data_IF_461930031307
#
_entry.id   IF_461930031307
#
_cell.length_a   1.000
_cell.length_b   1.000
_cell.length_c   1.000
_cell.angle_alpha   90.00
_cell.angle_beta   90.00
_cell.angle_gamma   90.00
#
_symmetry.space_group_name_H-M   'P 1'
#
loop_
_entity.id
_entity.type
_entity.pdbx_description
1 polymer ?
#
# COMPACT_ATOMS: atom_id res chain seq x y z
N UNK A 1 45.12 -25.90 -37.06
CA UNK A 1 43.85 -25.50 -36.90
C UNK A 1 43.72 -25.17 -35.31
N UNK A 2 43.94 -24.13 -34.62
CA UNK A 2 43.68 -23.73 -33.85
C UNK A 2 41.76 -23.39 -33.40
N UNK A 3 41.04 -23.96 -32.95
CA UNK A 3 39.66 -23.12 -32.90
C UNK A 3 39.36 -22.23 -31.88
N UNK A 4 39.32 -21.04 -32.05
CA UNK A 4 39.35 -20.07 -30.98
C UNK A 4 37.46 -20.08 -30.36
N UNK A 5 37.27 -19.93 -28.79
CA UNK A 5 35.89 -19.75 -28.70
C UNK A 5 35.91 -18.12 -28.66
N UNK A 6 34.44 -17.82 -29.23
CA UNK A 6 33.93 -16.52 -29.05
C UNK A 6 33.66 -16.20 -27.92
N UNK A 7 33.91 -15.63 -26.75
CA UNK A 7 33.01 -15.88 -25.78
C UNK A 7 31.78 -14.70 -25.87
N UNK A 8 30.94 -14.92 -25.71
CA UNK A 8 29.63 -13.72 -25.73
C UNK A 8 29.74 -12.86 -24.62
N UNK A 9 28.95 -11.69 -24.90
CA UNK A 9 29.73 -10.34 -24.14
C UNK A 9 28.72 -10.33 -23.12
N UNK A 10 28.96 -10.48 -21.78
CA UNK A 10 27.88 -9.96 -20.36
C UNK A 10 28.06 -8.83 -20.28
N UNK A 11 26.42 -8.62 -20.70
CA UNK A 11 25.58 -7.91 -20.54
C UNK A 11 25.69 -7.36 -18.88
N UNK A 12 26.27 -6.35 -18.91
CA UNK A 12 26.40 -5.29 -17.88
C UNK A 12 25.29 -4.31 -17.46
N UNK A 13 24.41 -5.13 -16.85
CA UNK A 13 23.10 -4.28 -15.58
C UNK A 13 24.24 -2.93 -15.48
N UNK A 14 24.03 -2.10 -16.19
CA UNK A 14 23.67 -0.62 -15.59
C UNK A 14 23.36 -0.38 -14.44
N UNK A 15 24.29 -0.23 -12.85
CA UNK A 15 24.39 0.19 -12.05
C UNK A 15 23.80 1.68 -11.90
N UNK A 16 22.28 2.08 -11.77
CA UNK A 16 22.07 2.92 -11.63
C UNK A 16 21.48 3.29 -9.94
N UNK A 17 22.65 3.70 -9.10
CA UNK A 17 22.01 4.19 -7.77
C UNK A 17 21.28 4.84 -7.86
N UNK A 18 19.72 4.79 -7.69
CA UNK A 18 18.49 5.66 -7.30
C UNK A 18 18.70 4.32 -5.65
N UNK A 19 19.22 5.93 -4.92
CA UNK A 19 18.46 6.40 -3.64
C UNK A 19 17.47 5.68 -3.21
N UNK A 20 17.59 4.81 -2.15
CA UNK A 20 16.93 3.26 -1.12
C UNK A 20 15.97 4.09 -0.62
N UNK A 21 14.88 4.15 -1.21
CA UNK A 21 13.40 5.21 -0.92
C UNK A 21 13.56 3.67 -0.20
N UNK A 22 12.99 3.84 1.10
CA UNK A 22 12.29 2.58 2.25
C UNK A 22 10.92 3.07 1.69
N UNK A 23 10.42 1.83 1.00
CA UNK A 23 9.22 1.55 0.68
C UNK A 23 8.31 2.30 1.73
N UNK A 24 7.45 3.10 1.66
CA UNK A 24 6.32 3.95 2.47
C UNK A 24 5.34 2.64 3.12
N UNK A 25 5.56 2.87 4.22
CA UNK A 25 4.86 1.76 5.36
C UNK A 25 3.03 1.84 4.88
N UNK A 26 2.80 0.53 4.68
CA UNK A 26 1.46 0.44 4.14
C UNK A 26 0.86 0.44 5.79
N UNK A 27 -0.17 1.21 5.85
CA UNK A 27 -0.95 1.34 7.03
C UNK A 27 -2.08 0.24 7.51
N UNK A 28 -2.49 -0.50 5.60
CA UNK A 28 -3.30 -1.83 6.18
C UNK A 28 -2.76 -3.16 6.36
N UNK A 29 -1.52 -3.39 6.57
CA UNK A 29 -0.98 -4.54 7.13
C UNK A 29 0.07 -4.17 8.04
N UNK A 30 -0.35 -4.95 9.27
CA UNK A 30 0.17 -4.58 10.86
C UNK A 30 1.86 -5.24 10.70
N UNK A 31 2.09 -6.31 10.59
CA UNK A 31 3.31 -7.30 10.37
C UNK A 31 3.83 -7.75 8.98
N UNK A 32 4.81 -7.50 8.77
CA UNK A 32 5.21 -8.64 7.54
C UNK A 32 7.22 -8.86 8.21
N UNK A 33 6.72 -10.49 7.50
CA UNK A 33 7.63 -11.10 7.95
C UNK A 33 8.19 -12.34 6.88
N UNK A 34 9.90 -12.87 6.97
CA UNK A 34 10.23 -13.96 6.02
C UNK A 34 10.51 -14.78 6.71
N UNK A 35 11.45 -15.71 6.27
CA UNK A 35 12.04 -17.15 6.49
C UNK A 35 13.01 -17.13 6.63
N UNK A 36 13.72 -16.67 7.91
CA UNK A 36 14.48 -16.32 8.54
C UNK A 36 16.30 -17.20 8.69
N UNK A 37 15.95 -18.41 7.73
CA UNK A 37 16.77 -19.79 7.91
C UNK A 37 17.10 -19.74 5.81
N UNK A 38 16.79 -19.06 5.19
CA UNK A 38 16.40 -19.14 3.98
C UNK A 38 17.62 -18.01 3.50
N UNK A 39 18.22 -18.27 2.28
CA UNK A 39 19.82 -17.83 1.85
C UNK A 39 18.96 -16.21 1.43
N UNK A 40 19.30 -15.26 1.11
CA UNK A 40 19.13 -13.61 0.59
C UNK A 40 18.13 -13.65 1.47
N UNK A 41 17.52 -13.44 2.80
CA UNK A 41 16.24 -13.14 3.41
C UNK A 41 16.44 -11.53 3.52
N UNK A 42 17.04 -10.79 3.18
CA UNK A 42 17.27 -9.24 3.49
C UNK A 42 16.44 -8.96 1.40
N UNK A 43 16.43 -9.61 0.96
CA UNK A 43 16.43 -9.27 -0.37
C UNK A 43 14.59 -9.95 -0.80
N UNK A 44 14.32 -11.41 0.02
CA UNK A 44 13.01 -11.55 0.35
C UNK A 44 12.33 -10.42 1.08
N UNK A 45 12.62 -9.59 2.14
CA UNK A 45 12.06 -8.89 3.07
C UNK A 45 11.85 -7.31 2.16
N UNK A 46 12.67 -7.06 1.06
CA UNK A 46 12.37 -6.16 0.75
C UNK A 46 11.48 -6.25 -0.61
N UNK A 47 11.51 -7.49 -1.12
CA UNK A 47 10.58 -8.07 -2.01
C UNK A 47 9.07 -8.31 -1.34
N UNK A 48 9.13 -8.54 -0.26
CA UNK A 48 7.65 -8.27 0.19
C UNK A 48 7.13 -7.03 1.08
N UNK A 49 8.00 -5.84 1.46
CA UNK A 49 7.58 -4.93 1.74
C UNK A 49 7.10 -4.01 0.65
N UNK A 50 7.62 -4.41 -0.74
CA UNK A 50 7.51 -3.67 -2.05
C UNK A 50 6.40 -3.93 -2.79
N UNK A 51 5.51 -5.34 -2.20
CA UNK A 51 4.27 -6.13 -2.55
C UNK A 51 3.69 -5.19 -1.46
N UNK A 52 3.18 -5.05 -0.10
CA UNK A 52 2.77 -4.36 0.82
C UNK A 52 2.53 -2.90 0.34
N UNK A 53 4.01 -2.74 -0.04
CA UNK A 53 3.61 -0.77 -0.29
C UNK A 53 2.93 -0.98 -1.99
N UNK A 54 3.11 -1.37 -2.84
CA UNK A 54 2.13 -1.50 -3.95
C UNK A 54 1.12 -1.30 -3.99
N UNK A 55 0.06 -2.21 -3.24
CA UNK A 55 -1.35 -2.69 -2.95
C UNK A 55 -1.55 -1.89 -1.78
N UNK A 56 -0.90 -0.72 -1.01
CA UNK A 56 -1.55 0.02 -0.12
C UNK A 56 -2.88 0.86 -0.75
N UNK A 57 -2.96 1.69 -1.70
CA UNK A 57 -4.21 2.21 -2.06
C UNK A 57 -5.02 1.46 -2.81
N UNK A 58 -4.48 0.35 -3.19
CA UNK A 58 -5.96 -0.62 -3.32
C UNK A 58 -6.56 -1.29 -2.08
N UNK A 59 -5.85 -1.76 -0.96
CA UNK A 59 -6.13 -1.58 0.45
C UNK A 59 -7.46 -0.72 0.77
N UNK A 60 -6.89 0.32 0.48
CA UNK A 60 -7.75 1.39 1.24
C UNK A 60 -9.02 1.88 0.53
N UNK A 61 -9.06 1.55 -1.06
CA UNK A 61 -10.22 2.07 -1.54
C UNK A 61 -11.42 0.44 -0.95
N UNK A 62 -10.77 -0.58 -0.87
CA UNK A 62 -11.58 -1.83 -0.30
C UNK A 62 -11.65 -2.02 0.72
N UNK A 63 -11.34 -0.99 1.66
CA UNK A 63 -10.94 -1.07 3.09
C UNK A 63 -10.46 -2.74 3.33
N UNK A 64 -9.28 -3.21 2.98
CA UNK A 64 -8.98 -4.70 3.00
C UNK A 64 -7.69 -4.07 4.23
N UNK A 65 -7.46 -5.16 5.05
CA UNK A 65 -6.94 -5.04 6.13
C UNK A 65 -6.24 -6.71 6.54
N UNK A 66 -5.01 -6.67 6.79
CA UNK A 66 -4.34 -7.59 6.87
C UNK A 66 -3.34 -7.54 8.00
N UNK A 67 -3.80 -8.42 9.27
CA UNK A 67 -2.78 -8.58 10.23
C UNK A 67 -1.13 -9.02 10.27
N UNK A 68 -1.15 -10.24 9.08
CA UNK A 68 -0.08 -10.75 9.08
C UNK A 68 0.37 -10.57 7.80
N UNK A 69 1.43 -10.45 6.48
CA UNK A 69 1.72 -10.84 5.62
C UNK A 69 2.90 -11.21 5.38
N UNK A 70 3.25 -12.78 5.45
CA UNK A 70 4.80 -13.83 5.77
C UNK A 70 5.02 -14.36 4.20
N UNK A 71 6.41 -14.61 4.57
CA UNK A 71 7.21 -15.84 3.35
C UNK A 71 6.60 -16.73 3.79
N UNK A 72 6.24 -17.73 3.31
CA UNK A 72 6.27 -19.24 3.28
C UNK A 72 7.41 -20.34 2.04
N UNK A 73 7.15 -21.26 2.47
CA UNK A 73 8.12 -22.22 1.71
C UNK A 73 7.42 -23.61 1.37
N UNK A 74 6.14 -24.17 1.09
CA UNK A 74 5.59 -25.45 1.72
C UNK A 74 6.48 -26.26 0.35
N UNK A 75 6.11 -27.88 1.42
CA UNK A 75 6.47 -28.85 -0.19
C UNK A 75 6.02 -28.62 -1.01
N UNK A 76 4.56 -28.93 -1.51
CA UNK A 76 3.60 -28.24 -1.98
C UNK A 76 3.82 -27.56 -3.03
N UNK A 77 4.64 -27.85 -4.26
CA UNK A 77 4.99 -27.02 -5.13
C UNK A 77 3.88 -25.60 -6.02
N UNK A 78 2.85 -26.50 -6.11
CA UNK A 78 1.57 -25.65 -6.48
C UNK A 78 1.11 -24.81 -5.53
N UNK A 79 1.84 -25.08 -4.41
CA UNK A 79 0.86 -23.80 -3.77
C UNK A 79 1.53 -22.37 -3.20
N UNK A 80 1.15 -21.63 -3.73
CA UNK A 80 1.67 -19.99 -3.92
C UNK A 80 0.99 -19.28 -2.87
N UNK A 81 0.25 -19.26 -2.49
CA UNK A 81 -0.35 -18.00 -1.25
C UNK A 81 -1.25 -19.27 -0.66
N UNK A 82 -1.84 -18.29 0.23
CA UNK A 82 -2.48 -18.77 1.29
C UNK A 82 -3.08 -17.76 1.99
N UNK A 83 -4.45 -17.46 2.45
CA UNK A 83 -5.17 -16.59 3.33
C UNK A 83 -5.67 -17.40 4.73
N UNK A 84 -5.18 -17.48 5.87
CA UNK A 84 -6.13 -17.50 7.22
C UNK A 84 -6.77 -16.59 7.51
N UNK A 85 -8.40 -16.83 8.15
CA UNK A 85 -9.00 -16.25 8.21
C UNK A 85 -9.44 -14.82 7.57
N UNK A 86 -9.91 -14.94 6.73
CA UNK A 86 -10.20 -13.78 5.80
C UNK A 86 -8.83 -12.23 6.07
N UNK A 87 -7.69 -12.52 6.16
CA UNK A 87 -6.99 -11.57 6.45
C UNK A 87 -6.27 -11.59 7.60
N UNK A 88 -6.75 -12.87 8.31
CA UNK A 88 -5.76 -12.88 9.48
C UNK A 88 -4.06 -12.88 9.44
N UNK A 89 -4.05 -13.87 8.49
CA UNK A 89 -2.63 -14.12 7.83
C UNK A 89 -2.84 -14.13 6.53
N UNK A 90 -1.81 -13.86 5.61
CA UNK A 90 -1.59 -14.01 4.23
C UNK A 90 -0.10 -14.59 4.15
N UNK A 91 -0.04 -15.90 3.67
CA UNK A 91 1.01 -16.51 3.11
C UNK A 91 1.01 -16.12 1.94
N UNK A 92 2.46 -16.07 0.62
CA UNK A 92 3.13 -15.90 -0.15
C UNK A 92 4.36 -16.46 -0.19
N UNK A 93 4.89 -17.77 -1.54
CA UNK A 93 5.72 -17.59 -1.93
C UNK A 93 6.61 -16.73 -2.40
N UNK A 94 7.94 -16.51 -2.23
CA UNK A 94 8.65 -15.52 -2.89
C UNK A 94 9.47 -16.18 -3.98
N UNK A 95 9.66 -17.22 -3.10
CA UNK A 95 11.14 -18.37 -4.32
C UNK A 95 10.36 -19.23 -4.90
N UNK A 96 10.75 -19.85 -6.20
CA UNK A 96 11.01 -20.85 -7.25
C UNK A 96 10.85 -22.30 -6.33
N UNK A 97 9.91 -23.01 -6.34
CA UNK A 97 9.58 -24.31 -5.85
C UNK A 97 11.27 -25.37 -5.89
N UNK A 98 11.70 -25.14 -6.90
CA UNK A 98 12.69 -25.81 -7.07
C UNK A 98 14.20 -25.22 -7.48
N UNK A 99 14.48 -24.42 -6.67
CA UNK A 99 15.66 -23.63 -6.40
C UNK A 99 15.04 -22.39 -5.46
N UNK A 100 15.92 -22.60 -4.13
CA UNK A 100 15.31 -21.47 -3.07
C UNK A 100 16.18 -20.44 -3.11
N UNK A 101 17.72 -20.04 -4.09
CA UNK A 101 17.76 -19.10 -4.24
C UNK A 101 17.32 -18.06 -5.26
N UNK A 102 16.49 -18.98 -5.98
CA UNK A 102 15.89 -17.81 -6.45
C UNK A 102 14.33 -17.45 -6.98
N UNK A 103 14.02 -16.13 -6.68
CA UNK A 103 12.96 -15.47 -6.57
C UNK A 103 12.03 -15.66 -7.62
N UNK A 104 10.42 -15.63 -7.04
CA UNK A 104 9.40 -15.99 -8.32
C UNK A 104 9.46 -14.13 -9.06
N UNK A 105 9.08 -14.35 -10.20
CA UNK A 105 8.90 -12.90 -10.84
C UNK A 105 7.85 -11.54 -10.14
N UNK A 106 7.84 -10.53 -9.69
CA UNK A 106 7.19 -9.52 -9.01
C UNK A 106 5.80 -9.68 -9.07
N UNK A 107 5.49 -10.06 -10.46
CA UNK A 107 4.48 -10.06 -11.18
C UNK A 107 3.32 -11.16 -10.54
N UNK A 108 4.06 -12.46 -10.82
CA UNK A 108 3.61 -13.46 -10.76
C UNK A 108 2.95 -13.53 -8.54
N UNK A 109 3.99 -12.95 -8.04
CA UNK A 109 3.98 -12.57 -6.37
C UNK A 109 2.58 -11.56 -6.41
N UNK A 110 2.64 -10.40 -7.40
CA UNK A 110 1.47 -9.95 -7.12
C UNK A 110 -0.03 -10.40 -7.37
N UNK A 111 -0.08 -11.05 -8.75
CA UNK A 111 -0.97 -11.63 -9.32
C UNK A 111 -1.78 -12.81 -7.91
N UNK A 112 -0.49 -13.65 -6.79
CA UNK A 112 -0.76 -14.20 -5.69
C UNK A 112 -1.43 -13.25 -5.06
N UNK A 113 -0.72 -12.00 -4.66
CA UNK A 113 -1.16 -11.21 -3.66
C UNK A 113 -2.55 -10.66 -3.68
N UNK A 114 -3.01 -10.81 -4.95
CA UNK A 114 -4.74 -10.05 -5.61
C UNK A 114 -5.56 -10.88 -5.32
N UNK A 115 -5.07 -12.25 -5.35
CA UNK A 115 -6.06 -13.25 -4.97
C UNK A 115 -6.38 -13.67 -3.90
N UNK A 116 -4.99 -13.30 -3.01
CA UNK A 116 -5.00 -13.60 -1.51
C UNK A 116 -5.90 -12.59 -1.10
N UNK A 117 -6.02 -11.65 -1.04
CA UNK A 117 -6.81 -10.27 -1.13
C UNK A 117 -8.37 -10.18 -1.27
N UNK A 118 -8.72 -11.19 -2.14
CA UNK A 118 -9.83 -11.41 -2.38
C UNK A 118 -10.47 -12.61 -1.41
N UNK A 119 -9.83 -13.28 -0.94
CA UNK A 119 -10.04 -14.38 0.06
C UNK A 119 -10.61 -13.43 1.21
N UNK A 120 -10.42 -12.33 1.47
CA UNK A 120 -10.56 -11.59 2.53
C UNK A 120 -12.69 -11.26 2.65
N UNK A 121 -12.79 -11.79 1.32
CA UNK A 121 -14.57 -11.19 1.30
C UNK A 121 -14.83 -12.82 0.88
N UNK A 122 -14.04 -13.67 -0.15
CA UNK A 122 -14.73 -14.64 -1.18
C UNK A 122 -14.10 -15.95 -0.39
N UNK A 123 -14.51 -16.85 0.11
CA UNK A 123 -13.68 -18.14 0.48
C UNK A 123 -13.95 -19.07 -0.95
N UNK A 124 -14.66 -19.50 -1.50
CA UNK A 124 -15.03 -20.09 -2.58
C UNK A 124 -14.40 -19.89 -3.66
N UNK A 125 -14.19 -20.30 -4.98
CA UNK A 125 -13.69 -20.01 -6.37
C UNK A 125 -14.80 -20.04 -7.03
N UNK A 126 -15.48 -19.19 -6.57
CA UNK A 126 -16.92 -18.95 -7.61
C UNK A 126 -16.69 -17.59 -8.53
N UNK A 127 -18.19 -17.34 -9.07
CA UNK A 127 -18.35 -16.18 -10.05
C UNK A 127 -17.86 -15.21 -9.06
N UNK A 128 -18.35 -14.94 -8.05
CA UNK A 128 -17.88 -13.57 -6.70
C UNK A 128 -16.35 -13.34 -7.17
N UNK A 129 -16.02 -14.34 -6.95
CA UNK A 129 -14.79 -14.32 -6.67
C UNK A 129 -13.70 -14.33 -8.32
N UNK A 130 -13.88 -14.71 -8.52
CA UNK A 130 -13.18 -14.14 -9.98
C UNK A 130 -13.73 -12.97 -10.36
N UNK A 131 -14.58 -12.34 -10.47
CA UNK A 131 -15.26 -11.11 -10.97
C UNK A 131 -14.49 -10.39 -10.08
N UNK A 132 -14.50 -10.87 -8.60
CA UNK A 132 -13.94 -9.38 -8.13
C UNK A 132 -12.13 -9.79 -8.15
N UNK A 133 -11.40 -10.92 -8.26
CA UNK A 133 -10.28 -10.72 -8.50
C UNK A 133 -10.03 -9.61 -9.69
N UNK A 134 -10.81 -9.71 -11.13
CA UNK A 134 -10.42 -9.19 -12.48
C UNK A 134 -10.46 -7.74 -11.98
N UNK A 135 -11.47 -7.19 -10.92
CA UNK A 135 -11.67 -6.07 -10.59
C UNK A 135 -10.25 -5.61 -10.36
N UNK A 136 -9.96 -6.38 -9.05
CA UNK A 136 -8.59 -5.67 -7.98
C UNK A 136 -7.72 -5.87 -8.92
N UNK A 137 -7.14 -6.78 -10.16
CA UNK A 137 -6.10 -7.41 -11.34
C UNK A 137 -6.11 -5.63 -11.87
N UNK A 138 -7.24 -5.38 -12.64
CA UNK A 138 -7.57 -3.98 -13.47
C UNK A 138 -7.25 -3.15 -12.80
N UNK A 139 -7.75 -2.94 -11.58
CA UNK A 139 -7.73 -1.58 -10.55
C UNK A 139 -5.79 -1.25 -10.28
N UNK A 140 -5.69 -2.39 -9.80
CA UNK A 140 -4.34 -2.71 -9.62
C UNK A 140 -3.42 -1.86 -10.59
N UNK A 141 -3.42 -2.24 -11.87
CA UNK A 141 -2.57 -2.20 -12.93
C UNK A 141 -2.62 -0.35 -13.00
N UNK A 142 -3.97 0.29 -12.48
CA UNK A 142 -4.00 1.64 -13.24
C UNK A 142 -3.35 2.10 -12.09
N UNK A 143 -3.57 1.92 -10.48
CA UNK A 143 -2.76 2.14 -9.42
C UNK A 143 -1.35 2.67 -10.02
N UNK A 144 -0.36 1.43 -10.28
CA UNK A 144 0.49 1.63 -10.61
C UNK A 144 1.38 2.02 -11.67
N UNK A 145 0.36 2.25 -12.74
CA UNK A 145 0.85 3.35 -13.90
C UNK A 145 0.64 4.71 -13.53
N UNK A 146 -0.25 5.17 -12.52
CA UNK A 146 0.11 6.56 -11.82
C UNK A 146 -0.04 6.38 -10.70
N UNK A 147 1.13 5.40 -10.37
CA UNK A 147 1.77 5.83 -9.38
C UNK A 147 1.24 6.29 -8.03
N UNK A 148 0.04 5.51 -8.25
CA UNK A 148 -1.11 6.26 -6.54
C UNK A 148 -0.32 4.73 -5.58
N UNK A 149 -0.19 5.43 -4.07
CA UNK A 149 0.08 4.62 -3.27
C UNK A 149 -0.89 5.68 -1.88
N UNK A 150 -0.88 5.06 -0.77
CA UNK A 150 -1.31 5.43 0.45
C UNK A 150 -0.08 6.28 1.60
N UNK A 151 -0.57 7.76 0.54
CA UNK A 151 0.76 8.87 1.47
C UNK A 151 0.64 9.31 2.71
N UNK A 152 -1.24 9.29 2.61
CA UNK A 152 -1.27 10.70 4.01
C UNK A 152 -1.33 9.96 5.01
N UNK A 153 -0.30 9.55 6.00
CA UNK A 153 -0.74 9.18 7.03
C UNK A 153 -0.53 10.01 8.65
N UNK A 154 -0.49 11.47 8.06
CA UNK A 154 -1.03 12.89 9.04
C UNK A 154 -2.22 13.31 8.59
N UNK A 155 -2.53 13.45 10.30
CA UNK A 155 -4.19 14.54 10.23
C UNK A 155 -3.64 15.71 9.96
N UNK A 156 -4.13 15.62 8.75
CA UNK A 156 -4.62 17.59 7.76
C UNK A 156 -4.30 18.01 8.79
N UNK A 157 -3.22 19.14 8.58
CA UNK A 157 -3.20 20.30 9.34
C UNK A 157 -4.09 21.68 8.73
N UNK A 158 -4.82 21.64 8.68
CA UNK A 158 -6.09 22.96 8.21
C UNK A 158 -4.62 23.77 8.13
N UNK A 159 -4.15 24.52 7.11
CA UNK A 159 -3.44 25.30 6.64
C UNK A 159 -4.42 27.01 6.32
N UNK A 160 -4.73 27.46 7.63
CA UNK A 160 -5.67 28.53 7.07
C UNK A 160 -6.89 28.29 8.36
N UNK A 161 -7.20 29.65 9.13
CA UNK A 161 -7.91 30.20 10.11
C UNK A 161 -7.11 30.41 11.59
N UNK A 162 -6.82 32.25 11.45
CA UNK A 162 -6.47 32.46 13.07
C UNK A 162 -7.48 32.71 13.61
N UNK A 163 -7.77 32.00 14.91
CA UNK A 163 -8.99 31.92 15.48
C UNK A 163 -8.48 33.35 16.63
N UNK A 164 -8.85 34.69 16.22
CA UNK A 164 -8.51 35.96 17.07
C UNK A 164 -8.95 35.71 18.14
N UNK A 165 -8.48 34.99 19.14
CA UNK A 165 -8.36 35.27 20.50
C UNK A 165 -7.66 35.99 21.20
N UNK A 166 -7.77 37.21 20.36
CA UNK A 166 -7.48 39.33 21.26
C UNK A 166 -8.24 38.65 22.34
N UNK A 167 -8.02 38.07 23.76
CA UNK A 167 -8.14 38.01 24.81
C UNK A 167 -7.46 39.49 25.51
N UNK A 168 -8.53 40.46 25.21
CA UNK A 168 -8.18 41.59 26.64
C UNK A 168 -8.34 41.68 27.49
N UNK A 169 -8.40 41.65 28.48
CA UNK A 169 -8.62 41.95 29.81
C UNK A 169 -7.86 43.52 29.89
N UNK A 170 -8.94 43.96 30.25
CA UNK A 170 -8.68 45.40 31.41
C UNK A 170 -10.10 45.24 32.25
N UNK A 171 -10.03 45.59 33.48
CA UNK A 171 -10.92 46.10 34.21
C UNK A 171 -11.00 47.59 34.35
N UNK A 172 -13.28 47.73 34.25
CA UNK A 172 -13.42 49.18 34.72
C UNK A 172 -14.44 48.75 34.44
N UNK A 173 -15.33 49.71 35.64
CA UNK A 173 -16.44 49.74 36.38
C UNK A 173 -17.40 50.55 35.08
N UNK A 174 -18.73 50.40 35.38
CA UNK A 174 -19.92 51.05 34.82
C UNK A 174 -20.68 50.21 34.68
N UNK A 175 -21.78 50.24 34.73
CA UNK A 175 -23.55 50.76 34.67
C UNK A 175 -23.97 50.53 33.12
N UNK A 176 -25.23 49.22 33.48
CA UNK A 176 -26.36 48.86 32.46
C UNK A 176 -26.74 49.63 31.22
N UNK A 177 -26.91 48.57 30.04
CA UNK A 177 -28.25 48.78 29.54
C UNK A 177 -28.53 47.77 28.63
N UNK A 178 -29.60 47.79 28.40
CA UNK A 178 -29.90 46.26 27.55
C UNK A 178 -29.90 46.61 26.08
N UNK A 179 -29.63 45.37 25.05
CA UNK A 179 -30.47 45.96 24.03
C UNK A 179 -29.69 44.50 23.15
N UNK A 180 -30.61 43.83 22.16
CA UNK A 180 -30.47 42.29 21.93
C UNK A 180 -29.79 42.59 20.21
N UNK A 181 -28.67 41.90 20.23
CA UNK A 181 -28.11 41.91 18.62
C UNK A 181 -28.25 40.73 18.37
N UNK A 182 -29.14 39.86 17.57
CA UNK A 182 -29.22 38.82 16.84
C UNK A 182 -28.05 38.73 15.95
N UNK A 183 -26.99 37.65 15.94
CA UNK A 183 -26.26 37.53 14.90
C UNK A 183 -26.96 36.56 13.74
N UNK A 184 -26.90 37.57 12.59
CA UNK A 184 -27.41 36.27 11.27
C UNK A 184 -26.09 35.16 11.32
N UNK A 185 -26.18 34.05 11.03
CA UNK A 185 -25.75 33.28 10.53
C UNK A 185 -25.38 33.46 8.55
N UNK A 186 -24.28 33.90 8.23
CA UNK A 186 -23.58 34.02 6.92
C UNK A 186 -23.73 32.61 6.09
N UNK A 187 -24.22 32.40 4.74
CA UNK A 187 -24.17 31.37 4.06
C UNK A 187 -22.65 30.68 3.24
N UNK A 188 -21.83 29.93 3.66
CA UNK A 188 -20.67 29.82 3.30
C UNK A 188 -20.88 29.83 1.69
N UNK A 189 -20.03 30.18 0.73
CA UNK A 189 -19.60 29.96 -0.53
C UNK A 189 -18.60 28.98 -0.85
N UNK A 190 -19.08 28.15 -1.75
CA UNK A 190 -18.46 26.85 -2.32
C UNK A 190 -18.10 27.64 -3.39
N UNK A 191 -16.20 27.36 -3.47
CA UNK A 191 -15.34 27.63 -4.60
C UNK A 191 -14.70 26.37 -4.73
N UNK A 192 -15.03 26.31 -6.63
CA UNK A 192 -14.63 25.23 -6.93
C UNK A 192 -15.04 24.64 -8.21
N UNK A 193 -15.41 25.30 -9.46
CA UNK A 193 -15.50 24.84 -10.54
C UNK A 193 -14.65 25.57 -11.15
N UNK A 194 -13.60 24.92 -12.21
CA UNK A 194 -13.04 25.52 -13.29
C UNK A 194 -13.30 24.70 -14.36
N UNK A 195 -13.60 25.60 -15.05
CA UNK A 195 -13.88 25.26 -16.71
C UNK A 195 -14.17 26.61 -17.44
N UNK A 196 -13.90 26.80 -18.83
CA UNK A 196 -13.96 26.14 -19.82
C UNK A 196 -12.24 25.35 -20.64
#
# INVERSE_FOLDING_TARGET
>A
MKTEGIKSPSAKYHDMAGSQRIPHKNPHIQKVAVLQSKPNKEDALNLIKEIAHKVSYLMKENHFKVTNLVEFYPRDQRLLGMNVNHGSKIMLRLRCSTDEFQFLPMECIMGTMLHELTHNLFGPHDKKFYNKLDELIGRQWVIEQRGLYDTFLGNGQRLGGRANLRSNRYPMTGISTNTGIVRKRGKGVKLGSLNP
#
